data_IF_976598181988
#
_entry.id   IF_976598181988
#
_cell.length_a   1.000
_cell.length_b   1.000
_cell.length_c   1.000
_cell.angle_alpha   90.00
_cell.angle_beta   90.00
_cell.angle_gamma   90.00
#
_symmetry.space_group_name_H-M   'P 1'
#
loop_
_entity.id
_entity.type
_entity.pdbx_description
1 polymer ?
#
# COMPACT_ATOMS: atom_id res chain seq x y z
N UNK A 1 32.97 7.91 -5.76
CA UNK A 1 32.24 8.70 -5.02
C UNK A 1 31.12 7.99 -3.99
N UNK A 2 31.31 7.63 -2.67
CA UNK A 2 30.57 7.32 -1.69
C UNK A 2 29.11 8.18 -1.31
N UNK A 3 27.91 7.52 -1.81
CA UNK A 3 26.93 8.51 -1.47
C UNK A 3 26.65 8.67 -0.01
N UNK A 4 26.52 9.82 0.37
CA UNK A 4 26.86 10.19 2.15
C UNK A 4 25.86 9.39 2.82
N UNK A 5 25.15 8.33 3.24
CA UNK A 5 23.82 8.30 3.52
C UNK A 5 23.55 9.22 4.96
N UNK A 6 23.32 10.34 4.34
CA UNK A 6 22.60 11.17 5.81
C UNK A 6 21.44 10.52 6.27
N UNK A 7 21.64 9.70 7.02
CA UNK A 7 20.13 9.38 8.07
C UNK A 7 19.15 10.72 8.52
N UNK A 8 18.71 10.43 7.30
CA UNK A 8 17.56 11.74 8.51
C UNK A 8 16.64 10.91 8.92
N UNK A 9 17.00 10.64 9.92
CA UNK A 9 16.06 10.10 10.87
C UNK A 9 15.08 11.52 10.83
N UNK A 10 14.05 10.80 10.90
CA UNK A 10 12.62 12.11 10.38
C UNK A 10 12.51 12.89 12.01
N UNK A 11 13.17 13.59 12.45
CA UNK A 11 12.76 14.07 13.84
C UNK A 11 11.10 15.17 13.12
N UNK A 12 10.47 14.66 13.38
CA UNK A 12 8.86 14.98 13.13
C UNK A 12 8.41 15.63 14.89
N UNK A 13 8.25 16.81 14.29
CA UNK A 13 7.22 17.47 15.43
C UNK A 13 6.08 17.20 15.81
N UNK A 14 5.56 16.64 17.33
CA UNK A 14 4.29 15.98 17.42
C UNK A 14 2.65 16.98 16.87
N UNK A 15 2.36 15.51 16.29
CA UNK A 15 1.36 16.01 14.91
C UNK A 15 0.68 15.17 15.29
N UNK A 16 -1.30 15.62 15.13
CA UNK A 16 -2.46 14.80 15.30
C UNK A 16 -2.11 13.99 13.85
N UNK A 17 -1.48 13.95 13.20
CA UNK A 17 -1.55 13.01 12.02
C UNK A 17 -0.23 11.92 12.53
N UNK A 18 -0.16 11.01 12.43
CA UNK A 18 0.39 9.91 12.28
C UNK A 18 1.19 9.23 11.36
N UNK A 19 1.82 8.37 11.25
CA UNK A 19 2.76 7.69 10.02
C UNK A 19 2.74 6.08 10.28
N UNK A 20 1.95 5.37 9.75
CA UNK A 20 2.33 3.85 10.04
C UNK A 20 2.98 3.44 8.70
N UNK A 21 3.56 2.32 9.31
CA UNK A 21 4.93 1.51 8.57
C UNK A 21 4.28 -0.53 8.76
N UNK A 22 4.65 -0.73 7.58
CA UNK A 22 4.61 -2.17 7.80
C UNK A 22 3.50 -2.86 8.69
N UNK A 23 2.40 -2.62 7.68
CA UNK A 23 1.47 -3.36 7.65
C UNK A 23 1.39 -4.28 6.53
N UNK A 24 0.33 -4.80 6.67
CA UNK A 24 0.66 -5.85 5.68
C UNK A 24 -0.17 -5.40 4.58
N UNK A 25 0.07 -6.48 3.39
CA UNK A 25 -0.74 -5.08 2.16
C UNK A 25 -2.23 -5.66 1.60
N UNK A 26 -2.50 -6.79 2.35
CA UNK A 26 -4.08 -7.08 2.64
C UNK A 26 -5.21 -6.40 3.81
N UNK A 27 -4.42 -5.45 4.40
CA UNK A 27 -4.73 -4.62 5.91
C UNK A 27 -5.57 -3.65 5.24
N UNK A 28 -7.33 -3.78 5.97
CA UNK A 28 -8.09 -2.91 5.49
C UNK A 28 -8.10 -1.88 7.17
N UNK A 29 -7.90 -0.36 6.26
CA UNK A 29 -8.46 0.56 7.07
C UNK A 29 -9.16 0.48 8.81
N UNK A 30 -9.87 -0.21 8.53
CA UNK A 30 -11.55 -0.46 9.70
C UNK A 30 -10.47 -1.16 10.78
N UNK A 31 -9.73 -2.45 10.72
CA UNK A 31 -8.98 -2.85 10.97
C UNK A 31 -7.83 -2.09 12.33
N UNK A 32 -7.17 -0.92 11.52
CA UNK A 32 -6.27 -0.48 12.27
C UNK A 32 -7.02 0.49 12.71
N UNK A 33 -8.37 1.25 12.62
CA UNK A 33 -8.83 2.26 13.02
C UNK A 33 -9.45 1.09 14.66
N UNK A 34 -9.80 0.19 14.36
CA UNK A 34 -10.17 -0.61 15.25
C UNK A 34 -9.32 -0.84 16.61
N UNK A 35 -7.98 -1.16 16.10
CA UNK A 35 -7.04 -1.57 17.50
C UNK A 35 -6.80 -0.17 17.82
N UNK A 36 -7.26 1.03 17.12
CA UNK A 36 -6.55 2.16 17.80
C UNK A 36 -7.31 2.52 19.16
N UNK A 37 -9.11 2.19 18.60
CA UNK A 37 -9.87 3.07 19.23
C UNK A 37 -10.67 1.57 20.60
N UNK A 38 -9.89 0.42 20.13
CA UNK A 38 -9.36 -0.79 21.58
C UNK A 38 -8.71 -0.30 22.58
N UNK A 39 -7.44 0.22 22.00
CA UNK A 39 -6.54 0.63 22.69
C UNK A 39 -6.37 1.86 23.73
N UNK A 40 -6.97 3.09 23.13
CA UNK A 40 -6.84 4.01 23.88
C UNK A 40 -8.21 4.01 24.21
N UNK A 41 -9.43 3.08 24.40
CA UNK A 41 -10.92 3.14 24.81
C UNK A 41 -11.72 4.39 24.25
N UNK A 42 -10.92 5.02 23.59
CA UNK A 42 -12.03 5.92 22.84
C UNK A 42 -12.50 5.72 21.50
N UNK A 43 -13.75 6.05 20.79
CA UNK A 43 -14.50 5.40 19.97
C UNK A 43 -14.31 6.62 19.13
N UNK A 44 -13.60 8.30 19.42
CA UNK A 44 -14.03 9.27 18.57
C UNK A 44 -12.67 9.50 18.28
N UNK A 45 -11.43 8.68 18.67
CA UNK A 45 -9.81 9.00 18.54
C UNK A 45 -9.47 9.23 16.98
N UNK A 46 -9.94 8.36 16.19
CA UNK A 46 -9.27 8.42 14.91
C UNK A 46 -10.87 9.09 14.10
N UNK A 47 -10.08 10.39 13.25
CA UNK A 47 -10.69 11.00 11.98
C UNK A 47 -10.72 10.48 10.79
N UNK A 48 -9.80 9.73 10.53
CA UNK A 48 -9.46 9.37 8.92
C UNK A 48 -8.01 8.14 9.27
N UNK A 49 -8.13 7.59 8.10
CA UNK A 49 -7.46 6.45 7.86
C UNK A 49 -7.12 6.45 6.53
N UNK A 50 -6.04 7.04 5.99
CA UNK A 50 -5.50 7.13 4.51
C UNK A 50 -4.29 5.88 3.96
N UNK A 51 -4.66 4.68 3.27
CA UNK A 51 -4.05 3.87 3.07
C UNK A 51 -2.84 4.62 1.39
N UNK A 52 -1.75 4.36 1.77
CA UNK A 52 -0.93 5.10 0.51
C UNK A 52 -0.66 4.25 -0.60
N UNK A 53 -0.14 5.00 -1.57
CA UNK A 53 0.16 3.68 -2.51
C UNK A 53 1.78 3.24 -2.62
N UNK A 54 1.80 2.03 -3.03
CA UNK A 54 2.99 1.06 -2.83
C UNK A 54 4.04 2.05 -4.14
N UNK A 55 4.75 2.08 -2.96
CA UNK A 55 6.57 3.27 -3.76
C UNK A 55 6.94 2.07 -4.97
N UNK A 56 6.93 0.99 -5.09
CA UNK A 56 7.43 0.33 -5.92
C UNK A 56 6.46 -1.27 -5.97
N UNK A 57 6.60 -1.89 -7.28
CA UNK A 57 5.68 -2.78 -7.54
C UNK A 57 5.84 -4.02 -6.86
N UNK A 58 7.22 -4.11 -5.82
CA UNK A 58 7.57 -5.21 -5.07
C UNK A 58 7.47 -4.77 -3.64
N UNK A 59 6.23 -4.01 -3.19
CA UNK A 59 6.15 -3.61 -1.80
C UNK A 59 5.69 -4.99 -0.95
N UNK A 60 6.23 -5.19 -0.04
CA UNK A 60 6.12 -6.57 0.59
C UNK A 60 5.08 -5.78 2.21
N UNK A 61 5.11 -4.61 2.02
CA UNK A 61 3.99 -4.10 3.04
C UNK A 61 3.59 -2.45 2.96
N UNK A 62 2.17 -2.32 3.33
CA UNK A 62 1.82 -1.65 3.05
C UNK A 62 1.78 -0.02 4.11
N UNK A 63 1.82 1.31 3.60
CA UNK A 63 2.01 2.29 4.46
C UNK A 63 0.96 3.26 4.85
N UNK A 64 0.98 4.43 5.55
CA UNK A 64 -0.22 5.00 5.46
C UNK A 64 -0.22 6.12 6.51
N UNK A 65 -1.01 7.22 6.92
CA UNK A 65 -1.56 8.06 6.99
C UNK A 65 -2.86 8.31 8.38
N UNK A 66 -2.31 8.10 9.63
CA UNK A 66 -3.81 7.70 10.64
C UNK A 66 -4.08 9.16 11.25
N UNK A 67 -5.14 9.85 10.86
CA UNK A 67 -5.25 11.35 11.52
C UNK A 67 -5.90 10.87 12.99
N UNK A 68 -5.83 11.75 14.22
CA UNK A 68 -6.18 11.53 15.31
C UNK A 68 -6.69 12.59 15.42
N UNK A 69 -7.71 12.55 16.70
CA UNK A 69 -8.56 13.97 17.00
C UNK A 69 -7.77 14.93 17.66
N UNK A 70 -6.95 14.50 18.34
CA UNK A 70 -5.51 15.35 18.67
C UNK A 70 -4.02 14.63 19.24
N UNK A 71 -3.28 15.44 19.30
CA UNK A 71 -2.03 15.16 19.24
C UNK A 71 -1.65 14.04 20.47
N UNK A 72 -2.23 14.52 21.64
CA UNK A 72 -2.19 13.74 22.63
C UNK A 72 -2.52 12.31 22.53
N UNK A 73 -3.68 12.17 22.01
CA UNK A 73 -3.96 10.91 21.51
C UNK A 73 -3.28 10.33 20.51
N UNK A 74 -2.52 11.11 19.29
CA UNK A 74 -1.07 10.38 18.79
C UNK A 74 -0.64 10.21 19.72
N UNK A 75 0.17 11.02 20.28
CA UNK A 75 1.15 10.42 20.99
C UNK A 75 0.83 9.34 21.91
N UNK A 76 -0.39 8.93 22.50
CA UNK A 76 -0.73 7.47 22.89
C UNK A 76 -0.97 6.39 22.57
N UNK A 77 -1.26 6.99 20.97
CA UNK A 77 -1.58 5.80 19.98
C UNK A 77 0.01 5.48 19.53
N UNK A 78 1.07 6.08 19.51
CA UNK A 78 2.44 5.74 19.48
C UNK A 78 2.69 5.00 20.43
N UNK A 79 2.56 4.91 22.18
CA UNK A 79 2.97 4.66 22.86
C UNK A 79 2.32 2.92 22.98
N UNK A 80 1.04 2.92 22.96
CA UNK A 80 0.42 1.44 22.64
C UNK A 80 0.23 0.83 22.02
N UNK A 81 0.49 1.03 20.50
CA UNK A 81 0.49 0.40 19.28
C UNK A 81 1.86 0.17 18.72
N UNK A 82 2.92 0.81 18.56
CA UNK A 82 3.82 0.77 18.35
C UNK A 82 4.48 -0.54 18.36
N UNK A 83 4.85 -1.39 17.37
CA UNK A 83 4.75 -3.00 17.58
C UNK A 83 3.81 -3.78 17.69
N UNK A 84 2.39 -3.23 17.39
CA UNK A 84 1.35 -4.14 17.25
C UNK A 84 1.54 -5.29 16.73
N UNK A 85 1.67 -6.61 16.76
CA UNK A 85 1.49 -7.55 15.65
C UNK A 85 -0.12 -7.37 14.89
N UNK A 86 0.07 -7.72 13.49
CA UNK A 86 -1.11 -7.31 12.25
C UNK A 86 -1.00 -8.51 11.53
N UNK A 87 -2.00 -9.55 11.61
CA UNK A 87 -1.86 -10.83 10.83
C UNK A 87 -2.28 -10.34 9.30
N UNK A 88 -1.75 -11.45 8.55
CA UNK A 88 -1.91 -11.12 6.78
C UNK A 88 -2.38 -12.88 6.39
N UNK A 89 -3.06 -12.71 5.53
CA UNK A 89 -3.83 -13.65 5.02
C UNK A 89 -2.30 -14.06 3.81
N UNK A 90 -1.27 -13.43 3.36
CA UNK A 90 -0.14 -13.49 2.82
C UNK A 90 0.97 -13.89 3.26
N UNK A 91 0.94 -14.21 4.76
CA UNK A 91 2.31 -14.02 5.52
C UNK A 91 2.05 -15.15 6.66
N UNK A 92 2.73 -15.92 6.78
CA UNK A 92 2.56 -17.35 8.21
C UNK A 92 2.74 -16.22 9.02
N UNK A 93 3.81 -15.35 9.69
CA UNK A 93 4.06 -14.37 10.23
C UNK A 93 3.71 -12.98 10.40
N UNK A 94 3.17 -12.72 11.23
CA UNK A 94 2.61 -11.39 12.10
C UNK A 94 3.64 -10.38 11.53
N UNK A 95 3.05 -9.15 11.24
CA UNK A 95 3.61 -7.61 10.68
C UNK A 95 3.68 -6.98 12.27
N UNK A 96 4.59 -6.18 11.82
CA UNK A 96 5.02 -5.67 13.42
C UNK A 96 4.85 -4.31 13.34
N UNK A 97 3.66 -3.17 13.36
CA UNK A 97 3.45 -2.06 13.19
C UNK A 97 4.14 -1.04 13.62
N UNK A 98 4.56 -0.02 12.84
CA UNK A 98 5.44 1.17 13.38
C UNK A 98 4.91 2.20 13.12
N UNK A 99 4.49 3.52 14.30
CA UNK A 99 4.06 4.46 14.26
C UNK A 99 5.10 5.65 14.59
N UNK A 100 4.98 6.63 13.64
CA UNK A 100 5.29 7.86 13.83
C UNK A 100 4.84 9.15 13.86
N UNK A 101 5.43 10.68 14.08
CA UNK A 101 4.85 11.99 13.75
C UNK A 101 4.85 11.81 12.17
N UNK A 102 3.83 11.69 11.72
CA UNK A 102 4.04 12.55 10.16
C UNK A 102 4.19 14.01 10.07
N UNK A 103 5.59 14.19 8.77
CA UNK A 103 5.37 15.71 8.78
C UNK A 103 4.65 16.59 8.39
N UNK A 104 3.18 16.06 7.85
CA UNK A 104 1.59 16.66 7.58
C UNK A 104 1.55 17.21 9.05
N UNK A 105 0.58 18.34 8.91
CA UNK A 105 0.09 19.25 9.94
C UNK A 105 -1.37 18.97 9.87
N UNK A 106 -1.67 18.89 8.56
CA UNK A 106 -2.93 18.88 8.01
C UNK A 106 -3.73 18.12 6.84
N UNK A 107 -4.68 17.62 6.72
CA UNK A 107 -5.47 16.60 5.64
C UNK A 107 -6.27 17.57 5.54
N UNK A 108 -6.63 17.81 3.93
CA UNK A 108 -7.97 18.06 3.25
C UNK A 108 -8.66 17.81 2.02
N UNK A 109 -9.72 17.13 1.85
CA UNK A 109 -10.53 17.44 0.54
C UNK A 109 -10.39 18.48 -0.17
N UNK A 110 -10.57 18.23 -1.54
CA UNK A 110 -10.42 19.46 -2.20
C UNK A 110 -11.84 19.96 -2.56
N UNK A 111 -12.05 21.18 -2.09
CA UNK A 111 -13.90 21.38 -2.60
C UNK A 111 -14.32 21.18 -3.71
N UNK A 112 -13.53 20.43 -4.95
CA UNK A 112 -14.20 20.73 -6.22
C UNK A 112 -13.78 19.14 -7.03
N UNK A 113 -13.04 18.79 -6.89
CA UNK A 113 -12.36 17.40 -7.17
C UNK A 113 -12.70 16.62 -6.11
N UNK A 114 -13.56 15.94 -6.19
CA UNK A 114 -13.90 14.80 -4.36
C UNK A 114 -12.58 13.48 -5.03
N UNK A 115 -11.78 13.47 -5.73
CA UNK A 115 -10.92 12.42 -6.11
C UNK A 115 -9.20 12.95 -5.47
N UNK A 116 -9.30 14.33 -4.98
CA UNK A 116 -8.06 14.32 -4.27
C UNK A 116 -7.82 14.44 -3.01
N UNK A 117 -6.70 14.31 -2.35
CA UNK A 117 -6.74 14.56 -1.12
C UNK A 117 -5.46 15.48 -0.91
N UNK A 118 -5.55 16.40 0.13
CA UNK A 118 -4.56 17.33 0.04
C UNK A 118 -3.63 17.43 1.28
N UNK A 119 -2.64 16.95 1.17
CA UNK A 119 -1.42 17.13 2.48
C UNK A 119 -0.79 18.32 2.79
N UNK A 120 -1.07 18.78 3.81
CA UNK A 120 0.08 20.67 3.90
C UNK A 120 1.29 19.77 5.18
N UNK A 121 2.58 20.23 5.50
CA UNK A 121 3.13 20.98 6.09
C UNK A 121 3.48 22.33 6.81
N UNK A 122 3.14 22.85 8.23
CA UNK A 122 2.89 24.08 8.22
C UNK A 122 4.58 23.59 8.96
N UNK A 123 5.37 24.53 8.95
CA UNK A 123 6.60 24.64 8.99
C UNK A 123 6.45 25.33 10.88
N UNK A 124 6.39 24.03 11.65
CA UNK A 124 6.24 24.81 12.99
C UNK A 124 7.24 25.34 13.38
N UNK A 125 7.64 26.90 13.79
CA UNK A 125 8.44 28.15 14.33
C UNK A 125 8.49 27.54 15.54
N UNK A 126 9.31 26.60 15.68
CA UNK A 126 10.36 26.13 16.98
C UNK A 126 11.38 27.44 17.16
N UNK A 127 11.07 28.33 18.37
CA UNK A 127 12.16 29.48 18.96
C UNK A 127 13.59 28.96 19.22
N UNK A 128 13.64 27.71 19.09
CA UNK A 128 14.90 27.23 19.55
C UNK A 128 15.84 27.17 18.27
N UNK A 129 16.33 28.18 18.25
CA UNK A 129 18.22 28.41 17.67
C UNK A 129 17.83 29.55 16.35
N UNK A 130 18.38 30.42 16.26
CA UNK A 130 18.75 32.04 16.11
C UNK A 130 17.81 32.53 14.93
N UNK A 131 17.57 33.66 14.51
CA UNK A 131 17.05 34.83 13.94
C UNK A 131 17.52 34.47 12.43
N UNK A 132 16.68 33.81 11.89
CA UNK A 132 16.05 34.19 10.45
C UNK A 132 14.55 34.10 10.45
N UNK A 133 14.01 35.47 9.51
CA UNK A 133 12.97 35.86 8.80
C UNK A 133 12.76 34.55 7.58
N UNK A 134 12.37 33.51 8.24
CA UNK A 134 11.53 32.10 7.57
C UNK A 134 10.76 32.05 6.98
N UNK A 135 10.11 32.65 5.51
CA UNK A 135 8.92 32.75 5.38
C UNK A 135 8.17 31.00 5.62
N UNK A 136 6.74 31.27 6.03
CA UNK A 136 6.03 30.43 6.27
C UNK A 136 5.63 29.51 5.19
N UNK A 137 7.08 28.33 4.41
CA UNK A 137 7.55 26.93 4.07
C UNK A 137 6.07 26.10 3.97
N UNK A 138 5.08 26.64 3.33
CA UNK A 138 3.77 25.32 3.20
C UNK A 138 4.41 24.23 2.16
N UNK A 139 4.63 22.98 2.41
CA UNK A 139 5.07 21.70 1.55
C UNK A 139 3.46 21.36 1.37
N UNK A 140 2.72 21.21 0.19
CA UNK A 140 1.86 20.79 -0.28
C UNK A 140 2.00 19.43 -1.08
N UNK A 141 1.04 18.19 -1.03
CA UNK A 141 1.25 16.94 -1.40
C UNK A 141 -0.12 16.86 -1.56
N UNK A 142 -0.34 16.19 -3.44
CA UNK A 142 -1.82 16.02 -3.53
C UNK A 142 -1.41 14.41 -4.20
N UNK A 143 -2.88 13.70 -3.54
CA UNK A 143 -2.99 12.12 -3.79
C UNK A 143 -4.11 12.01 -4.43
N UNK A 144 -4.31 11.14 -5.48
CA UNK A 144 -5.26 11.31 -6.22
C UNK A 144 -6.15 9.92 -5.32
N UNK A 145 -6.96 9.88 -4.98
CA UNK A 145 -8.15 8.78 -4.14
C UNK A 145 -8.58 8.14 -5.15
N UNK A 146 -8.71 6.97 -5.43
CA UNK A 146 -8.97 5.42 -5.49
C UNK A 146 -10.42 5.65 -5.36
N UNK A 147 -10.78 5.19 -3.75
CA UNK A 147 -11.95 4.81 -2.85
C UNK A 147 -11.92 5.63 -2.07
N UNK A 148 -13.44 6.16 -1.25
CA UNK A 148 -13.34 6.93 -0.24
C UNK A 148 -14.46 6.29 0.48
N UNK A 149 -14.22 5.58 1.66
CA UNK A 149 -15.66 5.28 2.54
C UNK A 149 -15.68 5.80 3.86
N UNK A 150 -17.00 6.08 3.55
CA UNK A 150 -17.21 7.24 5.15
C UNK A 150 -18.04 6.82 5.71
N UNK A 151 -17.64 6.07 7.33
CA UNK A 151 -18.39 5.32 7.91
C UNK A 151 -19.02 6.00 9.48
N UNK A 152 -19.89 5.40 9.50
CA UNK A 152 -20.68 5.83 10.92
C UNK A 152 -20.43 4.53 11.53
N UNK A 153 -20.60 4.87 13.00
CA UNK A 153 -20.15 4.15 14.21
C UNK A 153 -20.65 4.43 15.68
N UNK A 154 -21.73 3.97 16.22
CA UNK A 154 -22.72 4.78 16.99
C UNK A 154 -22.39 6.73 17.04
N UNK A 155 -22.68 6.79 16.24
CA UNK A 155 -22.47 8.22 15.76
C UNK A 155 -21.35 9.21 15.67
N UNK A 156 -20.61 8.34 15.91
CA UNK A 156 -19.00 8.48 15.07
C UNK A 156 -18.97 8.51 13.77
N UNK A 157 -18.31 8.95 13.08
CA UNK A 157 -17.98 9.49 11.48
C UNK A 157 -16.37 9.47 11.80
N UNK A 158 -16.40 8.39 10.83
CA UNK A 158 -15.03 8.42 10.21
C UNK A 158 -14.45 8.27 8.88
N UNK A 159 -13.34 8.68 8.46
CA UNK A 159 -13.34 8.46 6.85
C UNK A 159 -11.94 7.57 6.42
N UNK A 160 -12.12 6.57 5.16
CA UNK A 160 -10.87 6.09 5.33
C UNK A 160 -10.82 6.53 3.54
N UNK A 161 -9.41 6.71 3.47
CA UNK A 161 -9.38 7.04 2.18
C UNK A 161 -8.36 5.87 1.70
N UNK A 162 -8.59 5.29 0.40
CA UNK A 162 -7.80 4.31 -0.30
C UNK A 162 -7.27 4.92 -1.58
N UNK A 163 -6.09 5.41 -1.69
CA UNK A 163 -4.90 5.77 -2.63
C UNK A 163 -4.46 4.84 -3.45
N UNK A 164 -4.58 3.58 -3.19
CA UNK A 164 -4.09 2.38 -4.09
C UNK A 164 -5.10 2.33 -5.18
N UNK A 165 -4.07 1.92 -6.68
CA UNK A 165 -5.06 1.99 -7.95
C UNK A 165 -5.77 0.62 -7.87
N UNK A 166 -6.77 0.33 -8.71
CA UNK A 166 -7.33 -1.14 -8.31
C UNK A 166 -6.39 -1.90 -9.41
N UNK A 167 -6.04 -1.32 -10.28
CA UNK A 167 -5.11 -1.54 -11.97
C UNK A 167 -3.82 -2.60 -11.79
N UNK A 168 -3.62 -2.76 -10.24
CA UNK A 168 -2.43 -3.86 -9.88
C UNK A 168 -3.16 -5.08 -9.38
N UNK A 169 -4.15 -5.79 -9.86
CA UNK A 169 -4.51 -6.92 -9.39
C UNK A 169 -3.73 -7.95 -10.67
N UNK A 170 -3.17 -8.74 -10.50
CA UNK A 170 -2.12 -9.53 -11.08
C UNK A 170 -2.71 -9.89 -12.18
N UNK A 171 -2.72 -9.12 -13.57
CA UNK A 171 -2.37 -10.20 -14.93
C UNK A 171 -1.52 -11.00 -14.62
N UNK A 172 -2.10 -11.86 -14.37
CA UNK A 172 -0.58 -13.41 -14.51
C UNK A 172 -0.57 -13.90 -15.87
N UNK A 173 0.84 -13.17 -16.46
CA UNK A 173 1.55 -13.72 -18.00
C UNK A 173 1.58 -15.20 -17.69
N UNK A 174 0.80 -15.93 -17.28
CA UNK A 174 1.47 -17.72 -17.28
C UNK A 174 0.30 -18.70 -16.57
N UNK A 175 -0.52 -18.52 -17.95
CA UNK A 175 -1.75 -19.23 -17.56
C UNK A 175 -2.43 -19.56 -19.14
N UNK A 176 -1.71 -19.74 -20.04
CA UNK A 176 -2.11 -20.61 -21.40
C UNK A 176 -1.25 -21.89 -21.60
N UNK A 177 -1.12 -23.02 -21.61
CA UNK A 177 -0.41 -24.08 -21.92
C UNK A 177 -0.50 -24.20 -23.74
N UNK A 178 0.64 -25.19 -23.72
CA UNK A 178 1.22 -25.28 -25.73
C UNK A 178 0.41 -25.99 -26.16
N UNK A 179 -0.35 -25.86 -26.94
CA UNK A 179 -0.64 -26.19 -28.61
C UNK A 179 0.53 -26.39 -29.31
N UNK A 180 1.14 -27.39 -29.32
CA UNK A 180 2.38 -27.92 -30.69
C UNK A 180 0.92 -28.48 -31.60
N UNK A 181 2.03 -27.95 -32.70
CA UNK A 181 1.40 -28.37 -33.76
C UNK A 181 0.67 -27.65 -35.04
N UNK A 182 1.34 -27.39 -36.49
CA UNK A 182 1.89 -27.46 -37.18
C UNK A 182 2.89 -26.60 -37.96
N UNK A 183 4.09 -27.01 -38.29
CA UNK A 183 4.73 -26.40 -39.03
C UNK A 183 4.67 -27.64 -40.87
N UNK A 184 4.02 -27.13 -42.04
CA UNK A 184 3.71 -27.38 -42.80
C UNK A 184 5.12 -27.83 -43.24
N UNK A 185 5.33 -28.96 -44.86
CA UNK A 185 5.93 -29.42 -45.40
C UNK A 185 5.89 -31.11 -45.42
N UNK A 186 5.46 -31.26 -46.60
CA UNK A 186 5.36 -32.54 -47.65
C UNK A 186 4.52 -33.93 -47.37
N UNK A 187 3.95 -34.49 -48.49
CA UNK A 187 3.56 -35.75 -48.14
C UNK A 187 2.18 -36.04 -48.97
N UNK A 188 1.78 -35.58 -50.20
CA UNK A 188 1.47 -36.63 -51.31
C UNK A 188 -0.17 -37.28 -51.29
N UNK A 189 -1.30 -36.63 -52.10
CA UNK A 189 -2.02 -37.99 -52.37
C UNK A 189 -1.85 -38.78 -53.75
N UNK A 190 -2.22 -40.24 -53.25
CA UNK A 190 -1.87 -41.43 -53.73
C UNK A 190 -2.80 -41.68 -55.20
N UNK A 191 -2.20 -43.13 -55.54
CA UNK A 191 -3.00 -43.96 -56.28
C UNK A 191 -2.19 -44.96 -56.33
N UNK A 192 -2.67 -46.21 -56.59
CA UNK A 192 -2.43 -47.77 -56.59
C UNK A 192 -2.27 -48.13 -57.70
N UNK A 193 -1.52 -49.58 -58.18
CA UNK A 193 -1.59 -51.02 -57.42
C UNK A 193 -0.20 -51.45 -57.84
N UNK A 194 0.01 -52.51 -56.84
CA UNK A 194 0.47 -54.31 -57.09
C UNK A 194 1.68 -54.78 -58.46
N UNK A 195 2.21 -55.52 -58.18
CA UNK A 195 2.57 -56.59 -56.94
C UNK A 195 3.88 -57.10 -57.24
N UNK A 196 4.31 -58.17 -55.80
CA UNK A 196 5.31 -59.09 -56.18
C UNK A 196 6.92 -58.80 -55.68
N UNK A 197 7.84 -59.47 -54.86
CA UNK A 197 7.40 -60.76 -54.33
C UNK A 197 8.86 -61.55 -53.31
N UNK A 198 8.57 -62.55 -52.21
CA UNK A 198 8.90 -63.24 -51.60
C UNK A 198 10.38 -62.27 -50.65
N UNK A 199 10.68 -63.53 -49.79
CA UNK A 199 9.75 -64.67 -48.86
C UNK A 199 10.76 -64.03 -47.70
N UNK A 200 10.33 -64.97 -46.24
CA UNK A 200 11.77 -65.42 -45.02
C UNK A 200 12.44 -65.11 -44.74
N UNK A 201 12.22 -65.14 -43.02
CA UNK A 201 12.24 -66.20 -42.21
C UNK A 201 13.22 -66.36 -41.58
N UNK A 202 13.15 -66.22 -40.22
CA UNK A 202 13.96 -66.34 -38.67
C UNK A 202 14.76 -67.80 -39.37
N UNK A 203 16.05 -67.55 -38.61
CA UNK A 203 16.75 -68.47 -37.23
C UNK A 203 17.95 -68.48 -37.72
N UNK A 204 19.10 -69.31 -37.49
CA UNK A 204 20.43 -69.71 -36.89
C UNK A 204 21.35 -69.06 -35.82
#
# INVERSE_FOLDING_TARGET
>A
YKKKFINERRIAAPSKILHFFNTPLDINGSQIRRAVINALSCKDAVQSVTILPQKQPDAKFSTGLLEMKSVDLAAKAILLLNHMQLESSRSEFPFLMKLCFSKWSKMQQKSGDSTALIFNTTSRNTPWLFHRYELELVSTVKYKVSRVTRATDEDVTWTLWDTRDLVTEAIDPEAENPVDAQYGSSGVSGTLPEPADRAAGTAG
#
